data_IF_122540792612
#
_entry.id   IF_122540792612
#
_cell.length_a   1.000
_cell.length_b   1.000
_cell.length_c   1.000
_cell.angle_alpha   90.00
_cell.angle_beta   90.00
_cell.angle_gamma   90.00
#
_symmetry.space_group_name_H-M   'P 1'
#
loop_
_entity.id
_entity.type
_entity.pdbx_description
1 polymer ?
#
# COMPACT_ATOMS: atom_id res chain seq x y z
N UNK A 1 1.70 16.68 3.51
CA UNK A 1 3.09 17.33 2.61
C UNK A 1 4.03 16.77 3.33
N UNK A 2 5.04 16.13 2.97
CA UNK A 2 6.39 15.30 3.81
C UNK A 2 7.52 16.26 3.66
N UNK A 3 8.20 16.62 5.00
CA UNK A 3 9.12 17.20 4.58
C UNK A 3 10.47 16.72 4.21
N UNK A 4 10.50 15.46 3.88
CA UNK A 4 11.41 14.58 3.56
C UNK A 4 11.12 14.78 2.10
N UNK A 5 10.31 14.47 1.28
CA UNK A 5 9.77 14.55 -0.07
C UNK A 5 9.52 15.65 -0.17
N UNK A 6 9.22 16.72 0.31
CA UNK A 6 9.59 17.89 -0.27
C UNK A 6 11.12 18.80 -0.15
N UNK A 7 12.23 18.05 0.50
CA UNK A 7 13.07 18.60 0.06
C UNK A 7 14.07 17.64 -0.96
N UNK A 8 13.75 16.53 -1.07
CA UNK A 8 13.71 15.54 -2.32
C UNK A 8 12.99 16.22 -3.68
N UNK A 9 12.32 16.55 -3.75
CA UNK A 9 11.53 17.11 -4.95
C UNK A 9 12.06 18.36 -5.77
N UNK A 10 12.23 19.29 -4.32
CA UNK A 10 13.23 20.69 -4.33
C UNK A 10 14.64 20.03 -4.60
N UNK A 11 15.37 19.08 -4.52
CA UNK A 11 16.64 19.02 -5.04
C UNK A 11 17.00 18.63 -6.20
N UNK A 12 15.59 17.59 -6.62
CA UNK A 12 15.42 17.04 -8.60
C UNK A 12 15.35 18.35 -9.01
N UNK A 13 14.14 19.43 -8.54
CA UNK A 13 13.76 20.19 -9.66
C UNK A 13 15.27 21.32 -9.75
N UNK A 14 16.12 21.43 -8.72
CA UNK A 14 16.93 22.20 -8.72
C UNK A 14 17.92 21.80 -9.78
N UNK A 15 18.33 20.42 -9.82
CA UNK A 15 19.50 19.55 -10.54
C UNK A 15 18.64 19.62 -11.68
N UNK A 16 17.16 19.57 -11.94
CA UNK A 16 16.73 19.72 -13.60
C UNK A 16 17.02 21.09 -14.11
N UNK A 17 16.55 22.11 -13.43
CA UNK A 17 16.34 23.25 -13.81
C UNK A 17 18.04 23.93 -13.77
N UNK A 18 18.85 23.08 -13.67
CA UNK A 18 20.41 23.41 -13.61
C UNK A 18 20.73 22.52 -15.16
N UNK A 19 20.60 21.13 -15.54
CA UNK A 19 20.85 20.81 -16.42
C UNK A 19 20.49 21.10 -17.87
N UNK A 20 19.08 21.52 -17.26
CA UNK A 20 18.82 22.14 -18.78
C UNK A 20 18.38 23.34 -19.39
N UNK A 21 19.21 23.91 -19.08
CA UNK A 21 20.12 25.32 -18.94
C UNK A 21 21.05 25.11 -19.63
N UNK A 22 21.79 24.55 -19.14
CA UNK A 22 23.17 23.96 -19.49
C UNK A 22 22.89 23.27 -21.07
N UNK A 23 22.43 22.55 -21.47
CA UNK A 23 21.77 21.58 -22.47
C UNK A 23 20.84 22.47 -23.76
N UNK A 24 20.39 23.80 -22.82
CA UNK A 24 19.45 24.84 -23.78
C UNK A 24 17.81 24.07 -24.23
N UNK A 25 17.61 23.31 -22.77
CA UNK A 25 16.33 22.65 -22.95
C UNK A 25 16.52 21.31 -24.05
N UNK A 26 17.72 20.39 -24.36
CA UNK A 26 17.30 19.47 -24.74
C UNK A 26 17.03 18.22 -23.94
N UNK A 27 15.73 17.34 -24.46
CA UNK A 27 15.66 16.17 -23.89
C UNK A 27 14.82 16.26 -22.44
N UNK A 28 14.10 17.08 -22.43
CA UNK A 28 13.89 17.53 -20.79
C UNK A 28 13.05 15.89 -20.60
N UNK A 29 12.25 15.08 -20.55
CA UNK A 29 11.90 14.45 -20.43
C UNK A 29 12.46 13.31 -19.79
N UNK A 30 13.82 13.13 -20.91
CA UNK A 30 14.74 12.15 -20.71
C UNK A 30 15.40 12.67 -19.72
N UNK A 31 15.59 13.76 -19.12
CA UNK A 31 16.50 14.49 -18.10
C UNK A 31 15.47 14.42 -16.66
N UNK A 32 14.51 14.69 -17.22
CA UNK A 32 13.26 14.42 -15.60
C UNK A 32 13.36 12.83 -15.43
N UNK A 33 13.43 11.94 -16.10
CA UNK A 33 13.32 10.39 -16.09
C UNK A 33 14.38 10.25 -15.47
N UNK A 34 15.45 10.51 -16.28
CA UNK A 34 16.86 9.93 -15.54
C UNK A 34 17.06 10.58 -13.97
N UNK A 35 16.91 11.97 -13.69
CA UNK A 35 16.87 12.63 -12.58
C UNK A 35 16.11 11.81 -11.25
N UNK A 36 14.77 11.57 -11.47
CA UNK A 36 13.62 10.82 -10.61
C UNK A 36 14.31 9.27 -10.42
N UNK A 37 14.65 8.32 -11.49
CA UNK A 37 14.99 7.03 -11.40
C UNK A 37 16.49 6.89 -10.82
N UNK A 38 17.38 8.09 -10.67
CA UNK A 38 18.60 7.96 -9.46
C UNK A 38 18.09 8.81 -8.14
N UNK A 39 17.48 9.67 -8.00
CA UNK A 39 17.09 10.39 -6.80
C UNK A 39 15.88 10.09 -6.06
N UNK A 40 14.84 9.18 -6.70
CA UNK A 40 13.78 8.91 -6.23
C UNK A 40 14.26 7.16 -5.74
N UNK A 41 15.23 6.64 -5.41
CA UNK A 41 15.78 5.42 -5.14
C UNK A 41 15.09 5.34 -3.21
N UNK A 42 13.53 4.81 -2.80
CA UNK A 42 12.93 5.22 -1.55
C UNK A 42 12.78 3.83 -0.46
N UNK A 43 13.95 3.77 -0.03
CA UNK A 43 13.47 2.38 0.74
C UNK A 43 12.58 2.31 1.41
N UNK A 44 12.24 0.86 2.22
CA UNK A 44 11.02 0.96 3.18
C UNK A 44 10.94 1.82 4.64
N UNK A 45 12.26 1.41 4.89
CA UNK A 45 12.17 2.64 6.18
C UNK A 45 11.99 3.74 6.32
N UNK A 46 12.70 4.45 4.53
CA UNK A 46 12.35 5.84 4.60
C UNK A 46 10.96 6.23 3.87
N UNK A 47 10.36 5.11 3.16
CA UNK A 47 9.13 5.18 2.53
C UNK A 47 8.28 5.23 4.10
N UNK A 48 8.21 4.32 4.90
CA UNK A 48 7.56 4.54 6.14
C UNK A 48 7.75 6.02 6.77
N UNK A 49 8.83 6.51 7.23
CA UNK A 49 8.72 7.80 7.31
C UNK A 49 7.65 8.92 7.13
N UNK A 50 7.90 8.77 5.41
CA UNK A 50 7.24 9.71 4.36
C UNK A 50 6.20 9.31 4.45
N UNK A 51 5.50 8.32 4.52
CA UNK A 51 4.03 7.95 4.92
C UNK A 51 3.56 8.45 6.67
N UNK A 52 4.27 8.43 7.25
CA UNK A 52 4.09 9.01 8.30
C UNK A 52 3.93 10.61 8.69
N UNK A 53 4.66 11.31 7.47
CA UNK A 53 4.66 12.69 7.31
C UNK A 53 3.29 12.77 6.30
N UNK A 54 3.28 12.07 5.18
CA UNK A 54 1.86 12.45 4.88
C UNK A 54 1.24 11.04 4.52
N UNK A 55 0.29 10.67 5.40
CA UNK A 55 -0.64 9.87 5.47
C UNK A 55 -1.76 9.84 3.96
N UNK A 56 -1.55 10.31 3.41
CA UNK A 56 -2.76 10.97 2.08
C UNK A 56 -2.06 9.64 1.10
N UNK A 57 -0.74 9.20 1.08
CA UNK A 57 -0.09 8.21 0.25
C UNK A 57 -0.87 6.88 0.18
N UNK A 58 -1.46 6.76 1.62
CA UNK A 58 -1.88 5.28 1.36
C UNK A 58 -3.11 5.39 0.80
N UNK A 59 -3.66 6.14 0.00
CA UNK A 59 -4.94 6.53 -0.83
C UNK A 59 -4.36 6.14 -2.18
N UNK A 60 -3.36 6.40 -2.66
CA UNK A 60 -2.86 6.43 -3.99
C UNK A 60 -3.01 4.60 -4.74
N UNK A 61 -3.00 4.71 -5.71
CA UNK A 61 -3.29 3.79 -6.62
C UNK A 61 -2.12 3.25 -8.10
N UNK A 62 -2.06 2.50 -8.24
CA UNK A 62 -0.94 1.76 -9.48
C UNK A 62 -1.70 2.75 -10.78
N UNK A 63 -2.87 2.82 -11.06
CA UNK A 63 -3.12 3.00 -12.30
C UNK A 63 -2.16 2.06 -13.60
N UNK A 64 -1.90 3.09 -14.33
CA UNK A 64 -0.90 2.67 -14.97
C UNK A 64 0.45 3.02 -15.29
N UNK A 65 1.08 3.59 -14.08
CA UNK A 65 2.26 4.31 -13.49
C UNK A 65 3.13 2.91 -13.91
N UNK A 66 3.16 1.55 -13.09
CA UNK A 66 4.12 0.76 -13.30
C UNK A 66 3.88 0.12 -14.18
N UNK A 67 5.44 0.26 -14.97
CA UNK A 67 5.59 -0.01 -16.57
C UNK A 67 5.88 -1.10 -16.73
N UNK A 68 6.41 -2.27 -15.69
CA UNK A 68 6.39 -3.48 -16.02
C UNK A 68 5.14 -4.18 -15.78
N UNK A 69 4.50 -4.53 -16.88
CA UNK A 69 3.43 -5.11 -17.17
C UNK A 69 3.36 -7.04 -16.39
N UNK A 70 4.08 -7.51 -15.81
CA UNK A 70 4.67 -8.69 -15.42
C UNK A 70 4.10 -8.36 -14.20
N UNK A 71 4.52 -7.38 -13.21
CA UNK A 71 3.95 -7.09 -11.91
C UNK A 71 1.82 -6.64 -11.53
N UNK A 72 1.21 -7.96 -12.42
CA UNK A 72 -0.18 -7.76 -12.32
C UNK A 72 -0.82 -7.45 -11.16
N UNK A 73 0.40 -7.46 -9.84
CA UNK A 73 -0.04 -7.45 -7.89
C UNK A 73 1.22 -6.78 -7.88
N UNK A 74 1.30 -5.30 -7.85
CA UNK A 74 2.12 -4.84 -6.97
C UNK A 74 2.23 -4.56 -5.78
N UNK A 75 3.08 -4.39 -4.79
CA UNK A 75 3.20 -4.37 -3.54
C UNK A 75 2.79 -3.10 -3.17
N UNK A 76 2.36 -2.35 -1.86
CA UNK A 76 2.03 -1.32 -1.61
C UNK A 76 2.87 -0.50 -1.38
N UNK A 77 3.96 -0.45 -1.22
CA UNK A 77 4.69 0.20 -1.17
C UNK A 77 5.59 0.86 -2.71
N UNK A 78 5.46 -0.41 -3.62
CA UNK A 78 5.85 0.16 -5.03
C UNK A 78 4.46 0.94 -5.72
N UNK A 79 3.38 0.84 -5.05
CA UNK A 79 1.92 1.66 -5.57
C UNK A 79 2.58 2.91 -4.89
N UNK A 80 3.19 3.53 -4.11
CA UNK A 80 3.37 4.64 -3.31
C UNK A 80 4.45 5.03 -4.04
N UNK A 81 5.61 4.69 -4.41
CA UNK A 81 6.97 5.38 -4.75
C UNK A 81 6.40 5.34 -6.03
N UNK A 82 5.53 4.33 -6.85
CA UNK A 82 5.33 4.89 -8.49
C UNK A 82 4.34 6.12 -8.66
N UNK A 83 3.15 6.22 -7.42
CA UNK A 83 3.07 7.40 -7.23
C UNK A 83 3.83 9.35 -6.81
N UNK A 84 4.96 8.55 -5.88
CA UNK A 84 5.62 9.48 -6.24
C UNK A 84 6.59 10.26 -7.38
N UNK A 85 6.95 8.91 -7.85
CA UNK A 85 7.97 9.14 -9.34
C UNK A 85 6.93 10.06 -10.43
N UNK A 86 5.59 9.74 -10.52
CA UNK A 86 4.79 10.32 -11.47
C UNK A 86 4.37 11.71 -10.82
N UNK A 87 4.40 12.29 -9.64
CA UNK A 87 3.95 13.39 -9.43
C UNK A 87 5.20 14.28 -9.03
N UNK A 88 6.46 13.69 -9.25
CA UNK A 88 7.51 14.24 -9.65
C UNK A 88 7.73 14.60 -10.89
N UNK A 89 8.01 13.83 -11.54
CA UNK A 89 7.73 14.24 -13.40
C UNK A 89 6.61 14.89 -13.78
N UNK A 90 5.47 14.12 -13.29
CA UNK A 90 4.48 15.92 -13.58
C UNK A 90 4.93 17.43 -13.34
N UNK A 91 5.61 17.57 -11.89
CA UNK A 91 6.27 18.76 -11.39
C UNK A 91 7.02 19.39 -12.30
N UNK A 92 8.36 18.53 -12.95
CA UNK A 92 9.67 18.84 -13.78
C UNK A 92 8.80 18.88 -14.87
N UNK A 93 8.25 18.51 -15.80
CA UNK A 93 7.88 18.65 -16.75
C UNK A 93 6.93 19.82 -17.26
N UNK A 94 6.21 20.31 -15.83
CA UNK A 94 5.51 21.74 -16.12
C UNK A 94 6.40 22.92 -15.67
N UNK A 95 7.70 22.44 -15.05
CA UNK A 95 8.66 23.34 -14.98
C UNK A 95 9.66 23.87 -16.56
N UNK A 96 9.31 22.76 -17.05
CA UNK A 96 9.94 22.89 -18.54
C UNK A 96 8.98 23.59 -19.79
N UNK A 97 7.62 23.42 -19.33
CA UNK A 97 6.84 24.07 -20.45
C UNK A 97 6.63 25.78 -19.96
N UNK A 98 6.79 25.73 -18.31
CA UNK A 98 7.15 27.37 -17.77
C UNK A 98 8.03 27.78 -18.56
N UNK A 99 9.69 27.21 -18.48
CA UNK A 99 10.41 27.44 -19.23
C UNK A 99 10.81 27.75 -20.68
N UNK A 100 9.66 27.12 -21.78
CA UNK A 100 9.77 26.78 -22.81
C UNK A 100 10.13 26.00 -23.81
N UNK A 101 10.67 24.81 -22.91
CA UNK A 101 11.70 23.78 -23.48
C UNK A 101 10.55 22.85 -23.74
N UNK A 102 9.33 22.57 -23.23
CA UNK A 102 8.49 22.32 -23.74
C UNK A 102 7.22 22.85 -24.65
N UNK A 103 6.40 22.57 -25.51
CA UNK A 103 4.71 22.78 -26.40
C UNK A 103 4.10 21.90 -25.77
N UNK A 104 3.05 22.37 -25.36
CA UNK A 104 1.81 21.58 -25.29
C UNK A 104 1.36 22.00 -26.67
N UNK A 105 0.64 20.85 -27.64
CA UNK A 105 -0.33 20.83 -28.31
C UNK A 105 -1.86 21.54 -28.01
N UNK A 106 -2.68 21.81 -28.69
CA UNK A 106 -3.86 22.81 -28.82
C UNK A 106 -5.05 21.51 -27.95
N UNK A 107 -4.45 20.60 -27.95
CA UNK A 107 -5.28 19.65 -26.37
C UNK A 107 -4.69 19.69 -25.41
N UNK A 108 -3.98 20.49 -24.91
CA UNK A 108 -2.90 20.52 -23.85
C UNK A 108 -2.18 19.52 -23.56
N UNK A 109 -2.05 18.25 -24.31
CA UNK A 109 -0.76 17.53 -24.22
C UNK A 109 0.46 17.66 -24.37
N UNK A 110 1.48 17.20 -24.24
CA UNK A 110 2.64 17.32 -24.37
C UNK A 110 3.26 16.29 -25.20
N UNK A 111 3.94 17.26 -26.77
CA UNK A 111 4.42 16.67 -27.68
C UNK A 111 6.14 16.38 -27.73
N UNK A 112 6.24 15.04 -27.38
CA UNK A 112 7.51 14.83 -26.86
C UNK A 112 8.08 14.15 -28.31
N UNK A 113 9.94 14.16 -28.55
CA UNK A 113 10.24 13.63 -29.61
C UNK A 113 10.37 12.25 -29.40
N UNK A 114 9.82 10.86 -30.56
CA UNK A 114 10.23 9.49 -30.34
C UNK A 114 11.44 8.71 -29.85
N UNK A 115 12.36 10.14 -30.30
CA UNK A 115 13.49 9.44 -29.61
C UNK A 115 13.89 9.37 -28.12
N UNK A 116 12.96 10.42 -28.01
CA UNK A 116 13.32 10.43 -26.21
C UNK A 116 12.63 9.73 -25.79
N UNK A 117 11.34 9.38 -25.96
CA UNK A 117 10.82 8.23 -25.43
C UNK A 117 11.15 7.05 -25.73
N UNK A 118 11.59 6.65 -26.97
CA UNK A 118 12.40 4.85 -26.81
C UNK A 118 13.83 5.44 -25.82
N UNK A 119 14.15 6.61 -25.53
CA UNK A 119 15.64 6.42 -24.39
C UNK A 119 14.99 6.36 -23.36
N UNK A 120 13.59 7.23 -22.92
CA UNK A 120 13.35 6.57 -21.62
C UNK A 120 12.78 4.91 -21.66
N UNK A 121 12.25 4.71 -22.42
CA UNK A 121 11.64 3.00 -22.39
C UNK A 121 13.24 2.38 -22.14
N UNK A 122 14.21 2.54 -22.77
CA UNK A 122 15.68 2.07 -22.23
C UNK A 122 16.35 2.31 -20.54
N UNK A 123 15.66 3.09 -20.49
CA UNK A 123 16.07 3.32 -18.95
C UNK A 123 15.76 1.85 -18.13
N UNK A 124 17.02 1.36 -17.37
CA UNK A 124 16.65 0.79 -16.06
C UNK A 124 16.34 1.15 -14.73
N UNK A 125 14.99 0.78 -14.34
CA UNK A 125 14.87 1.60 -12.86
C UNK A 125 15.24 0.50 -12.07
N UNK A 126 15.97 1.07 -11.06
CA UNK A 126 16.69 0.07 -9.41
C UNK A 126 15.25 -0.33 -8.76
N UNK A 127 14.88 -1.53 -9.22
CA UNK A 127 13.85 -2.45 -8.10
C UNK A 127 14.01 -1.88 -7.09
N UNK A 128 13.42 -1.23 -5.85
CA UNK A 128 13.27 -1.27 -4.54
C UNK A 128 12.72 -2.67 -3.94
N UNK A 129 13.63 -3.76 -3.19
CA UNK A 129 13.42 -5.06 -2.40
C UNK A 129 12.49 -4.26 -0.93
N UNK A 130 11.12 -3.75 -1.12
CA UNK A 130 10.38 -3.34 0.32
C UNK A 130 10.37 -4.65 1.13
N UNK A 131 10.97 -5.70 1.15
CA UNK A 131 11.35 -6.73 1.69
C UNK A 131 11.76 -6.93 2.86
N UNK A 132 12.59 -6.00 2.95
CA UNK A 132 13.68 -5.71 3.78
C UNK A 132 13.54 -4.79 4.28
N UNK A 133 14.05 -4.81 5.86
CA UNK A 133 13.84 -2.99 7.15
C UNK A 133 14.43 -3.28 8.24
N UNK A 134 15.40 -2.26 8.06
CA UNK A 134 16.00 -2.08 9.19
C UNK A 134 15.53 -1.65 10.70
N UNK A 135 14.12 -0.78 10.87
CA UNK A 135 13.68 -0.51 11.44
C UNK A 135 12.79 -1.48 11.97
N UNK A 136 11.84 -2.58 11.28
CA UNK A 136 11.29 -3.46 11.69
C UNK A 136 12.16 -4.25 12.35
N UNK A 137 13.30 -4.97 12.41
CA UNK A 137 14.33 -5.65 12.87
C UNK A 137 14.31 -5.05 14.52
N UNK A 138 14.59 -3.79 14.20
CA UNK A 138 15.00 -3.00 15.27
C UNK A 138 13.91 -2.78 16.76
N UNK A 139 12.79 -2.79 16.07
CA UNK A 139 11.70 -2.55 16.68
C UNK A 139 11.00 -4.05 17.50
N UNK A 140 11.25 -5.04 16.70
CA UNK A 140 11.22 -6.37 17.00
C UNK A 140 12.00 -6.57 18.42
N UNK A 141 12.97 -5.78 18.55
CA UNK A 141 13.96 -6.16 19.17
C UNK A 141 14.18 -5.46 20.72
N UNK A 142 13.28 -4.60 20.44
CA UNK A 142 12.48 -3.67 21.62
C UNK A 142 11.81 -3.81 22.75
N UNK A 143 10.84 -5.09 22.22
CA UNK A 143 10.22 -5.99 23.38
C UNK A 143 9.16 -5.43 23.86
N UNK A 144 9.04 -4.18 23.11
CA UNK A 144 7.24 -3.93 23.35
C UNK A 144 6.32 -3.97 22.56
N UNK A 145 4.82 -3.81 23.20
CA UNK A 145 3.55 -4.57 22.80
C UNK A 145 3.12 -3.49 21.37
N UNK A 146 3.26 -4.18 20.06
CA UNK A 146 2.90 -3.46 19.52
C UNK A 146 1.20 -3.12 18.90
N UNK A 147 1.33 -1.63 18.01
CA UNK A 147 -0.25 -1.37 17.67
C UNK A 147 -1.02 -2.35 16.89
N UNK A 148 -0.28 -3.18 16.27
CA UNK A 148 -0.72 -4.73 15.59
C UNK A 148 -1.24 -5.75 17.00
N UNK A 149 -0.76 -5.82 17.97
CA UNK A 149 -0.88 -6.69 18.96
C UNK A 149 -2.04 -5.88 20.11
N UNK A 150 -2.37 -4.60 20.34
CA UNK A 150 -2.89 -3.89 21.02
C UNK A 150 -4.79 -4.65 20.31
N UNK A 151 -4.55 -4.20 18.44
CA UNK A 151 -5.86 -4.54 18.25
C UNK A 151 -6.08 -5.52 18.12
N UNK A 152 -5.39 -6.69 18.07
CA UNK A 152 -5.52 -8.34 18.32
C UNK A 152 -6.40 -8.19 19.45
N UNK A 153 -6.09 -7.86 20.65
CA UNK A 153 -6.35 -7.88 22.29
C UNK A 153 -7.72 -7.41 22.51
N UNK A 154 -7.85 -6.32 21.73
CA UNK A 154 -9.43 -5.44 21.22
C UNK A 154 -10.03 -5.88 20.94
N UNK A 155 -10.26 -6.54 19.76
CA UNK A 155 -10.89 -7.39 19.08
C UNK A 155 -10.97 -8.62 19.32
N UNK A 156 -10.17 -9.38 20.46
CA UNK A 156 -10.43 -10.69 21.15
C UNK A 156 -11.72 -10.29 21.79
N UNK A 157 -10.90 -9.13 22.76
CA UNK A 157 -11.85 -9.36 24.04
C UNK A 157 -13.19 -8.69 23.56
N UNK A 158 -13.60 -7.92 22.79
CA UNK A 158 -14.75 -7.78 22.50
C UNK A 158 -15.80 -9.25 21.68
N UNK A 159 -15.33 -9.78 21.19
CA UNK A 159 -14.89 -10.91 20.48
C UNK A 159 -15.89 -12.34 21.12
N UNK A 160 -14.91 -12.56 22.55
CA UNK A 160 -14.85 -13.29 23.42
C UNK A 160 -16.34 -12.73 24.42
N UNK A 161 -16.66 -11.45 24.62
CA UNK A 161 -17.76 -10.68 25.23
C UNK A 161 -19.07 -11.01 24.64
N UNK A 162 -19.00 -11.41 23.20
CA UNK A 162 -19.81 -11.39 22.39
C UNK A 162 -20.03 -12.63 22.14
N UNK A 163 -19.47 -13.71 22.35
CA UNK A 163 -19.27 -15.46 22.05
C UNK A 163 -20.46 -15.71 23.59
N UNK A 164 -20.18 -15.27 24.71
CA UNK A 164 -21.11 -15.36 25.60
C UNK A 164 -22.21 -15.30 25.55
N UNK A 165 -22.72 -13.79 25.11
CA UNK A 165 -23.63 -13.42 25.19
C UNK A 165 -24.42 -13.46 23.71
N UNK A 166 -24.30 -13.82 22.79
CA UNK A 166 -24.89 -13.71 21.47
C UNK A 166 -25.52 -15.51 20.87
N UNK A 167 -26.29 -15.52 19.84
CA UNK A 167 -27.16 -16.43 19.43
C UNK A 167 -25.72 -16.72 18.07
N UNK A 168 -25.27 -15.37 17.42
CA UNK A 168 -24.48 -15.58 16.09
C UNK A 168 -23.60 -16.06 16.10
N UNK A 169 -23.99 -17.49 14.95
CA UNK A 169 -22.41 -18.32 14.87
C UNK A 169 -20.96 -17.80 14.65
N UNK A 170 -20.40 -18.57 15.32
CA UNK A 170 -18.88 -17.76 16.10
C UNK A 170 -17.53 -17.50 14.24
N UNK A 171 -18.15 -18.03 13.70
CA UNK A 171 -17.73 -17.64 11.94
C UNK A 171 -17.98 -16.04 11.47
N UNK A 172 -19.64 -16.41 11.81
CA UNK A 172 -19.77 -15.17 11.26
C UNK A 172 -19.33 -13.70 12.45
N UNK A 173 -19.81 -14.04 13.61
CA UNK A 173 -19.30 -13.08 14.87
C UNK A 173 -18.19 -12.89 14.42
N UNK A 174 -16.82 -13.88 14.20
CA UNK A 174 -15.07 -13.26 14.07
C UNK A 174 -15.18 -12.06 12.68
N UNK A 175 -15.75 -12.54 11.47
CA UNK A 175 -15.89 -11.46 10.31
C UNK A 175 -16.63 -10.14 10.86
N UNK A 176 -17.59 -10.19 11.70
CA UNK A 176 -18.16 -8.91 11.90
C UNK A 176 -17.37 -8.20 12.96
N UNK A 177 -16.94 -8.72 13.97
CA UNK A 177 -15.86 -7.84 15.14
C UNK A 177 -14.49 -7.57 13.89
N UNK A 178 -14.16 -8.16 13.40
CA UNK A 178 -12.92 -7.97 12.45
C UNK A 178 -13.41 -7.19 11.73
N UNK A 179 -14.26 -6.75 11.36
CA UNK A 179 -14.56 -5.82 10.07
C UNK A 179 -14.95 -4.62 10.91
N UNK A 180 -15.04 -4.49 12.09
CA UNK A 180 -15.49 -3.24 13.13
C UNK A 180 -13.81 -3.01 13.51
N UNK A 181 -13.17 -3.70 13.67
CA UNK A 181 -11.85 -3.52 14.46
C UNK A 181 -10.97 -3.19 13.06
N UNK A 182 -11.21 -2.95 11.78
CA UNK A 182 -10.73 -3.48 10.69
C UNK A 182 -10.50 -2.15 9.33
N UNK A 183 -11.65 -1.49 9.60
CA UNK A 183 -11.60 -0.34 8.64
C UNK A 183 -10.77 0.56 9.24
N UNK A 184 -9.98 0.62 8.50
CA UNK A 184 -8.71 1.57 8.79
C UNK A 184 -8.81 2.80 8.12
N UNK A 185 -8.29 4.23 8.88
CA UNK A 185 -8.20 5.52 7.84
C UNK A 185 -6.83 5.37 7.91
N UNK A 186 -6.03 6.08 6.43
CA UNK A 186 -4.65 6.63 6.70
C UNK A 186 -4.08 6.63 7.51
N UNK A 187 -4.13 7.63 8.52
CA UNK A 187 -3.92 7.85 9.89
C UNK A 187 -3.86 6.69 10.60
N UNK A 188 -4.55 5.72 10.90
CA UNK A 188 -4.63 5.27 11.77
C UNK A 188 -3.77 3.41 11.41
N UNK A 189 -3.72 3.50 10.12
CA UNK A 189 -2.28 2.61 9.37
C UNK A 189 -0.97 3.14 9.56
N UNK A 190 -0.87 4.14 9.87
CA UNK A 190 0.37 4.99 10.02
C UNK A 190 0.86 4.44 11.07
N UNK A 191 0.72 4.09 12.24
CA UNK A 191 1.24 3.90 13.21
C UNK A 191 1.85 2.18 13.06
N UNK A 192 0.84 1.57 12.40
CA UNK A 192 1.19 -0.12 12.03
C UNK A 192 2.32 -0.16 11.38
N UNK A 193 2.28 0.17 10.01
CA UNK A 193 3.24 1.01 9.30
C UNK A 193 5.09 1.05 9.89
N UNK A 194 4.62 1.85 10.96
CA UNK A 194 5.76 2.70 11.60
C UNK A 194 6.55 1.39 12.36
N UNK A 195 5.73 0.78 13.16
CA UNK A 195 6.28 -0.20 13.62
C UNK A 195 6.40 -1.84 12.97
N UNK A 196 6.07 -1.27 11.68
CA UNK A 196 6.26 -3.09 10.74
C UNK A 196 6.45 -2.44 9.60
N UNK A 197 7.84 -1.71 9.17
CA UNK A 197 7.49 -0.91 7.62
C UNK A 197 7.35 -2.15 6.73
N UNK A 198 7.61 -3.61 7.05
CA UNK A 198 7.48 -4.62 6.13
C UNK A 198 6.30 -5.03 5.76
N UNK A 199 5.20 -4.05 6.42
CA UNK A 199 3.51 -4.35 5.79
C UNK A 199 3.26 -3.15 4.12
N UNK A 200 4.44 -2.67 3.82
CA UNK A 200 4.72 -2.19 2.53
C UNK A 200 5.28 -3.14 1.56
N UNK A 201 5.31 -4.31 1.71
CA UNK A 201 5.72 -5.31 0.37
C UNK A 201 4.69 -5.92 0.39
N UNK A 202 3.50 -5.88 0.95
CA UNK A 202 2.21 -6.80 1.50
C UNK A 202 1.58 -6.26 -0.06
N UNK A 203 0.90 -7.39 -0.62
CA UNK A 203 0.24 -7.49 -2.04
C UNK A 203 -0.92 -7.97 -2.14
N UNK A 204 -2.05 -7.59 -2.57
CA UNK A 204 -3.54 -7.71 -3.14
C UNK A 204 -3.53 -9.05 -2.98
N UNK A 205 -3.05 -9.99 -3.07
CA UNK A 205 -3.17 -11.94 -3.26
C UNK A 205 -4.56 -12.08 -3.19
N UNK A 206 -5.96 -11.80 -3.87
CA UNK A 206 -6.82 -12.22 -3.84
C UNK A 206 -7.41 -12.10 -3.16
N UNK A 207 -7.24 -11.19 -1.67
CA UNK A 207 -8.04 -10.70 -1.06
C UNK A 207 -8.72 -9.46 -1.05
N UNK A 208 -8.85 -8.96 -2.27
CA UNK A 208 -9.32 -7.73 -2.76
C UNK A 208 -10.23 -8.21 -3.76
N UNK A 209 -11.58 -7.64 -3.39
CA UNK A 209 -12.76 -8.00 -4.91
C UNK A 209 -12.88 -7.11 -6.12
N UNK A 210 -12.02 -7.70 -6.93
CA UNK A 210 -11.36 -7.09 -8.23
C UNK A 210 -12.38 -6.24 -8.56
N UNK A 211 -13.97 -6.71 -8.87
CA UNK A 211 -14.89 -5.76 -8.98
C UNK A 211 -15.46 -4.43 -8.68
N UNK A 212 -14.78 -4.54 -7.32
CA UNK A 212 -14.86 -2.96 -6.42
C UNK A 212 -13.67 -2.18 -6.70
N UNK A 213 -12.69 -2.47 -7.35
CA UNK A 213 -11.69 -2.01 -7.20
C UNK A 213 -11.03 -1.83 -8.64
N UNK A 214 -11.32 -2.64 -9.65
CA UNK A 214 -11.20 -2.35 -11.05
C UNK A 214 -9.64 -3.51 -11.17
N UNK A 215 -8.98 -4.17 -10.72
CA UNK A 215 -7.52 -4.62 -10.32
C UNK A 215 -6.65 -3.27 -10.18
N UNK A 216 -7.03 -2.31 -9.59
CA UNK A 216 -6.46 -1.13 -9.40
C UNK A 216 -6.57 -0.75 -7.59
N UNK A 217 -6.49 -1.52 -6.60
CA UNK A 217 -6.74 -1.38 -5.34
C UNK A 217 -5.64 -0.09 -4.38
N UNK A 218 -6.40 0.62 -3.72
CA UNK A 218 -5.24 1.66 -3.31
C UNK A 218 -4.49 1.00 -2.14
N UNK A 219 -3.01 1.69 -1.76
CA UNK A 219 -1.78 0.76 -0.86
C UNK A 219 -2.09 0.69 0.48
N UNK A 220 -3.15 1.85 1.12
CA UNK A 220 -3.52 1.26 2.47
C UNK A 220 -4.78 0.20 2.35
N UNK A 221 -6.03 0.13 1.64
CA UNK A 221 -6.70 -1.18 1.26
C UNK A 221 -6.36 -2.07 1.46
N UNK A 222 -4.83 -2.51 0.33
CA UNK A 222 -4.31 -3.62 0.97
C UNK A 222 -3.79 -4.14 1.84
N UNK A 223 -3.06 -3.40 2.81
CA UNK A 223 -2.67 -3.65 4.35
C UNK A 223 -4.22 -3.52 4.86
N UNK A 224 -4.97 -2.47 4.88
CA UNK A 224 -6.10 -3.07 5.33
C UNK A 224 -6.79 -4.47 5.38
N UNK A 225 -6.66 -4.97 4.10
CA UNK A 225 -6.83 -6.22 3.97
C UNK A 225 -6.37 -7.75 4.70
N UNK A 226 -4.85 -7.39 4.70
CA UNK A 226 -4.22 -8.46 5.26
C UNK A 226 -4.33 -8.09 6.99
N UNK A 227 -4.43 -6.77 7.42
CA UNK A 227 -4.87 -6.88 8.68
C UNK A 227 -6.17 -7.43 9.52
N UNK A 228 -7.24 -7.10 8.19
CA UNK A 228 -8.89 -7.68 8.42
C UNK A 228 -8.72 -9.24 8.48
N UNK A 229 -7.83 -9.74 7.66
CA UNK A 229 -7.90 -11.39 7.75
C UNK A 229 -7.25 -11.64 8.67
N UNK A 230 -5.32 -11.26 9.07
CA UNK A 230 -4.98 -11.97 10.30
C UNK A 230 -5.58 -11.75 11.60
N UNK A 231 -6.69 -10.32 12.12
CA UNK A 231 -7.93 -10.65 12.93
C UNK A 231 -8.82 -11.84 12.79
N UNK A 232 -9.74 -12.12 11.60
CA UNK A 232 -10.29 -13.36 11.44
C UNK A 232 -9.81 -14.43 11.80
N UNK A 233 -8.39 -14.74 11.24
CA UNK A 233 -8.07 -15.82 12.00
C UNK A 233 -7.71 -15.99 12.90
N UNK A 234 -7.49 -15.10 14.07
CA UNK A 234 -6.96 -14.67 15.42
C UNK A 234 -8.16 -15.66 15.72
N UNK A 235 -9.28 -14.88 15.68
CA UNK A 235 -10.18 -14.74 16.24
C UNK A 235 -11.10 -16.15 16.00
N UNK A 236 -10.88 -17.04 14.62
CA UNK A 236 -11.34 -18.23 14.41
C UNK A 236 -10.38 -18.97 15.23
N UNK A 237 -9.44 -19.26 15.66
CA UNK A 237 -8.91 -20.25 16.16
C UNK A 237 -9.03 -19.83 17.48
N UNK A 238 -9.36 -18.62 18.03
CA UNK A 238 -9.59 -18.75 19.16
C UNK A 238 -10.99 -19.21 19.78
N UNK A 239 -11.76 -19.07 18.79
CA UNK A 239 -13.15 -19.93 18.84
C UNK A 239 -13.58 -21.22 18.76
N UNK A 240 -12.37 -21.60 18.20
CA UNK A 240 -12.10 -22.82 17.76
C UNK A 240 -11.60 -23.95 19.23
N UNK A 241 -10.99 -23.35 19.92
CA UNK A 241 -10.08 -23.15 21.36
C UNK A 241 -10.91 -23.69 22.16
N UNK A 242 -12.32 -22.30 21.66
CA UNK A 242 -13.20 -22.27 23.25
C UNK A 242 -14.49 -23.50 23.18
N UNK A 243 -14.36 -24.24 21.54
CA UNK A 243 -15.07 -25.39 20.91
C UNK A 243 -16.42 -24.56 20.42
N UNK A 244 -16.50 -23.62 20.27
CA UNK A 244 -17.30 -22.50 19.84
C UNK A 244 -17.77 -22.79 18.34
N UNK A 245 -16.78 -23.42 17.62
CA UNK A 245 -16.77 -24.27 15.66
C UNK A 245 -17.18 -25.13 15.98
N UNK A 246 -17.99 -25.81 14.85
CA UNK A 246 -18.06 -27.09 14.41
C UNK A 246 -17.16 -27.55 13.68
N UNK A 247 -16.60 -28.40 14.20
CA UNK A 247 -15.80 -29.01 13.49
C UNK A 247 -16.06 -30.83 12.51
N UNK A 248 -15.84 -31.14 11.53
CA UNK A 248 -16.15 -32.65 10.88
C UNK A 248 -14.86 -33.44 11.82
N UNK A 249 -15.57 -34.75 11.08
CA UNK A 249 -14.62 -35.92 11.71
C UNK A 249 -13.58 -35.84 11.55
N UNK A 250 -12.86 -35.49 10.38
CA UNK A 250 -11.49 -35.04 10.13
C UNK A 250 -10.58 -33.66 10.88
N UNK A 251 -11.32 -32.99 11.38
CA UNK A 251 -10.90 -31.67 12.57
C UNK A 251 -11.07 -30.40 11.34
N UNK A 252 -11.95 -30.55 10.34
CA UNK A 252 -11.96 -28.73 9.68
C UNK A 252 -13.25 -28.75 10.06
N UNK A 253 -12.87 -27.19 10.00
CA UNK A 253 -14.03 -26.26 9.97
C UNK A 253 -15.74 -26.20 9.16
N UNK A 254 -16.19 -26.83 10.10
CA UNK A 254 -18.11 -26.62 9.16
C UNK A 254 -18.06 -25.43 9.23
N UNK A 255 -17.99 -24.95 7.92
CA UNK A 255 -18.48 -24.02 7.65
C UNK A 255 -20.36 -23.54 7.78
N UNK A 256 -21.05 -22.92 8.45
CA UNK A 256 -22.20 -22.52 8.47
C UNK A 256 -22.95 -22.57 6.82
N UNK A 257 -23.47 -23.28 6.05
CA UNK A 257 -24.37 -23.14 5.01
C UNK A 257 -24.98 -22.60 5.48
N UNK A 258 -25.00 -21.10 4.36
CA UNK A 258 -25.77 -19.79 4.11
C UNK A 258 -27.02 -20.62 3.27
N UNK A 259 -27.90 -21.43 4.17
CA UNK A 259 -29.40 -21.64 3.62
C UNK A 259 -29.80 -22.71 4.58
N UNK A 260 -30.80 -22.79 5.49
CA UNK A 260 -31.87 -23.54 5.97
C UNK A 260 -30.98 -24.88 6.75
N UNK A 261 -31.54 -24.31 8.02
CA UNK A 261 -32.13 -25.67 8.76
C UNK A 261 -31.28 -25.66 10.16
N UNK A 262 -31.57 -25.13 11.19
CA UNK A 262 -31.17 -24.98 12.72
C UNK A 262 -31.60 -26.31 12.90
N UNK A 263 -30.97 -27.63 13.58
CA UNK A 263 -31.11 -28.67 14.36
C UNK A 263 -31.59 -28.60 15.27
N UNK A 264 -33.49 -28.53 15.25
CA UNK A 264 -33.82 -28.61 16.70
C UNK A 264 -33.36 -29.64 17.50
N UNK A 265 -32.64 -29.87 18.57
CA UNK A 265 -32.24 -30.70 19.57
C UNK A 265 -33.62 -30.58 20.49
N UNK A 266 -33.97 -31.81 20.60
CA UNK A 266 -35.27 -32.52 21.76
C UNK A 266 -34.65 -32.86 22.56
#
# INVERSE_FOLDING_TARGET
MSQILTDILTNIRTQYLALLSETDGAKPLFTAEQLCASNLIINSDELAEIVFQDPTLLAARAGKLIRNVEESNPCAGLIIAANIHNAALEMLLDEAIENKWLVTNGDSEIDFDLIEIEAVEALEIVDVDYTVSKLALTNISQGGVSHLNQLLLNAEKEFLEQLEGQVLDAYTLAIQTAGTHSVFTPEELVPLIMDNPLMLALRADDLIIDEVFTRDPPAGIIISSHITQLIVEHLLELAAEKGALAVDSQGQLILPDSGDVRPVIH
#
